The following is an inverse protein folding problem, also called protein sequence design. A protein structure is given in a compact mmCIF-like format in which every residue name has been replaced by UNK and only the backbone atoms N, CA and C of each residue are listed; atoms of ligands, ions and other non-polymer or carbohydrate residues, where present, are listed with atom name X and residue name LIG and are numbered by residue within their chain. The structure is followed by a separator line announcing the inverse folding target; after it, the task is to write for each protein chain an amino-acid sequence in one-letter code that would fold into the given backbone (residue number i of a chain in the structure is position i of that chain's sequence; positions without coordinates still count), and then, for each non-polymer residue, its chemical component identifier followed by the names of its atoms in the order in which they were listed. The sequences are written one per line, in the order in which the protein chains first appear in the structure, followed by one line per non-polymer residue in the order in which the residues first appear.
data_IF_073933340355
#
_entry.id   IF_073933340355
#
_cell.length_a   1.000
_cell.length_b   1.000
_cell.length_c   1.000
_cell.angle_alpha   90.00
_cell.angle_beta   90.00
_cell.angle_gamma   90.00
#
_symmetry.space_group_name_H-M   'P 1'
#
loop_
_entity.id
_entity.type
_entity.pdbx_description
1 polymer ?
#
# COMPACT_ATOMS: atom_id res chain seq x y z
N UNK A 1 3.88 16.56 28.03
CA UNK A 1 3.55 15.25 27.77
C UNK A 1 4.04 14.96 26.59
N UNK A 2 4.55 13.62 26.24
CA UNK A 2 5.07 13.30 25.35
C UNK A 2 4.09 13.05 24.25
N UNK A 3 4.69 13.22 22.90
CA UNK A 3 3.92 13.23 21.68
C UNK A 3 3.89 11.60 21.58
N UNK A 4 2.29 11.03 21.50
CA UNK A 4 2.31 9.34 21.35
C UNK A 4 1.55 9.39 20.38
N UNK A 5 0.56 10.46 19.49
CA UNK A 5 0.06 9.92 18.14
C UNK A 5 0.38 11.16 17.29
N UNK A 6 1.26 10.39 16.01
CA UNK A 6 1.11 11.10 15.00
C UNK A 6 -0.11 11.02 14.02
N UNK A 7 -0.48 11.99 13.84
CA UNK A 7 -1.68 12.45 12.09
C UNK A 7 -1.35 13.29 11.44
N UNK A 8 -1.16 12.60 10.32
CA UNK A 8 -1.41 13.22 8.71
C UNK A 8 -2.57 14.09 8.45
N UNK A 9 -2.99 15.22 8.03
CA UNK A 9 -4.03 15.91 7.43
C UNK A 9 -4.26 15.29 6.17
N UNK A 10 -5.59 15.16 5.68
CA UNK A 10 -5.73 14.70 4.00
C UNK A 10 -4.61 15.64 3.05
N UNK A 11 -4.49 16.34 3.31
CA UNK A 11 -3.51 17.50 2.40
C UNK A 11 -1.94 16.53 1.82
N UNK A 12 -1.76 16.15 3.29
CA UNK A 12 -0.58 15.18 3.48
C UNK A 12 -0.67 13.56 2.74
N UNK A 13 -1.77 13.59 2.47
CA UNK A 13 -1.93 12.33 1.77
C UNK A 13 -1.19 12.16 0.89
N UNK A 14 -0.14 10.63 0.12
CA UNK A 14 0.53 10.81 -0.84
C UNK A 14 -0.09 10.42 -1.95
N UNK A 15 -0.18 11.64 -3.45
CA UNK A 15 -0.77 11.21 -4.41
C UNK A 15 -0.44 10.30 -5.62
N UNK A 16 0.65 9.52 -5.23
CA UNK A 16 1.18 8.34 -5.39
C UNK A 16 1.61 7.25 -4.79
N UNK A 17 1.27 5.94 -5.41
CA UNK A 17 1.88 4.40 -4.98
C UNK A 17 3.61 4.45 -5.73
N UNK A 18 4.41 4.01 -4.65
CA UNK A 18 5.21 3.48 -5.18
C UNK A 18 5.41 2.22 -5.18
N UNK A 19 6.64 1.98 -6.54
CA UNK A 19 6.44 0.61 -7.81
C UNK A 19 7.96 0.42 -6.86
N UNK A 20 7.95 -0.60 -6.40
CA UNK A 20 8.81 -0.91 -5.50
C UNK A 20 9.95 -1.69 -6.76
N UNK A 21 9.03 -2.00 -8.11
CA UNK A 21 10.11 -3.05 -9.29
C UNK A 21 11.06 -2.29 -9.91
N UNK A 22 10.91 -1.09 -10.00
CA UNK A 22 11.80 0.42 -10.43
C UNK A 22 13.49 0.43 -9.43
N UNK A 23 13.66 -0.50 -8.20
CA UNK A 23 14.29 -0.24 -7.72
C UNK A 23 14.69 -1.93 -6.80
N UNK A 24 14.82 -2.78 -7.53
CA UNK A 24 14.94 -4.07 -7.55
C UNK A 24 16.46 -4.44 -8.37
N UNK A 25 17.18 -5.10 -7.51
CA UNK A 25 18.66 -5.01 -7.91
C UNK A 25 18.60 -6.04 -9.73
N UNK A 26 17.61 -7.05 -9.46
CA UNK A 26 17.53 -7.62 -10.86
C UNK A 26 15.76 -7.74 -10.85
N UNK A 27 15.56 -7.75 -12.22
CA UNK A 27 14.12 -7.71 -12.30
C UNK A 27 13.29 -9.27 -12.04
N UNK A 28 12.07 -9.01 -11.29
CA UNK A 28 11.55 -9.77 -10.95
C UNK A 28 11.41 -10.97 -11.79
N UNK A 29 11.08 -12.31 -12.38
CA UNK A 29 11.18 -13.29 -13.15
C UNK A 29 9.25 -13.02 -14.00
N UNK A 30 9.18 -13.15 -15.44
CA UNK A 30 8.02 -12.70 -15.84
C UNK A 30 7.18 -13.78 -15.20
N UNK A 31 5.93 -13.32 -15.15
CA UNK A 31 4.13 -14.16 -15.09
C UNK A 31 4.91 -15.33 -16.42
N UNK A 32 4.48 -16.83 -15.91
CA UNK A 32 4.54 -17.53 -16.88
C UNK A 32 3.06 -18.44 -16.93
N UNK A 33 2.64 -18.56 -18.07
CA UNK A 33 1.32 -19.50 -18.48
C UNK A 33 1.43 -20.78 -18.15
N UNK A 34 0.35 -21.16 -16.82
CA UNK A 34 0.58 -22.11 -15.93
C UNK A 34 1.13 -23.72 -16.77
N UNK A 35 0.13 -23.72 -17.97
CA UNK A 35 0.27 -25.00 -19.40
C UNK A 35 1.43 -24.94 -20.26
N UNK A 36 1.72 -23.46 -21.10
CA UNK A 36 2.88 -23.33 -22.04
C UNK A 36 4.10 -23.39 -21.29
N UNK A 37 4.35 -22.81 -20.19
CA UNK A 37 5.51 -22.24 -19.54
C UNK A 37 6.04 -20.75 -20.13
N UNK A 38 5.60 -20.18 -20.86
CA UNK A 38 5.93 -18.95 -21.66
C UNK A 38 5.20 -17.88 -21.19
N UNK A 39 5.89 -16.60 -21.22
CA UNK A 39 5.87 -15.41 -20.29
C UNK A 39 3.83 -15.15 -20.76
N UNK A 40 3.31 -14.65 -19.68
CA UNK A 40 2.16 -13.90 -20.29
C UNK A 40 1.59 -12.56 -19.10
N UNK A 41 0.51 -12.44 -19.84
CA UNK A 41 0.06 -11.37 -18.68
C UNK A 41 -1.40 -11.08 -18.39
N UNK A 42 -1.85 -10.59 -17.55
CA UNK A 42 -3.35 -11.13 -16.66
C UNK A 42 -4.51 -11.65 -17.17
N UNK A 43 -4.97 -12.56 -17.55
CA UNK A 43 -6.00 -13.02 -18.50
C UNK A 43 -7.28 -11.97 -18.24
N UNK A 44 -7.53 -11.63 -19.69
CA UNK A 44 -9.08 -10.78 -19.64
C UNK A 44 -9.64 -12.21 -19.79
N UNK A 45 -11.09 -11.86 -19.66
CA UNK A 45 -11.79 -10.56 -18.75
C UNK A 45 -11.48 -10.74 -17.27
N UNK A 46 -10.87 -11.64 -16.53
CA UNK A 46 -10.79 -11.96 -15.64
C UNK A 46 -10.16 -10.82 -14.70
N UNK A 47 -9.47 -10.12 -14.86
CA UNK A 47 -8.67 -8.97 -14.29
C UNK A 47 -9.35 -7.77 -15.80
N UNK A 48 -9.20 -6.75 -15.22
CA UNK A 48 -9.52 -5.38 -15.56
C UNK A 48 -7.60 -4.63 -16.79
N UNK A 49 -7.58 -4.49 -17.38
CA UNK A 49 -6.55 -3.91 -18.52
C UNK A 49 -5.41 -3.33 -17.61
N UNK A 50 -6.00 -2.25 -16.63
CA UNK A 50 -5.64 -1.38 -15.24
C UNK A 50 -4.69 -1.96 -14.49
N UNK A 51 -5.21 -3.01 -14.45
CA UNK A 51 -4.74 -3.64 -13.29
C UNK A 51 -3.06 -4.73 -14.32
N UNK A 52 -3.30 -5.09 -15.39
CA UNK A 52 -2.22 -5.27 -16.19
C UNK A 52 -1.32 -4.14 -16.32
N UNK A 53 -1.77 -2.82 -17.17
CA UNK A 53 -0.63 -1.56 -16.91
C UNK A 53 0.00 -1.32 -15.50
N UNK A 54 -0.51 -1.70 -14.42
CA UNK A 54 -0.16 -1.27 -13.33
C UNK A 54 1.21 -2.90 -12.58
N UNK A 55 0.87 -3.75 -13.36
CA UNK A 55 1.42 -5.09 -13.08
C UNK A 55 2.75 -5.12 -13.61
N UNK A 56 2.78 -4.49 -14.92
CA UNK A 56 4.28 -4.98 -15.98
C UNK A 56 4.57 -3.28 -15.99
N UNK A 57 4.05 -2.37 -15.28
CA UNK A 57 4.48 -1.16 -15.40
C UNK A 57 5.89 -1.06 -14.60
N UNK A 58 7.39 -0.45 -14.76
CA UNK A 58 8.57 -0.36 -14.64
C UNK A 58 9.01 1.24 -14.20
N UNK A 59 7.57 2.39 -14.15
CA UNK A 59 7.75 3.08 -13.33
C UNK A 59 7.54 3.42 -11.88
N UNK A 60 8.53 4.27 -11.83
CA UNK A 60 8.94 4.13 -10.13
C UNK A 60 7.81 4.71 -9.16
N UNK A 61 6.93 5.74 -9.57
CA UNK A 61 5.77 6.62 -9.20
C UNK A 61 4.76 6.21 -9.99
N UNK A 62 3.30 6.08 -9.74
CA UNK A 62 1.67 5.45 -10.68
C UNK A 62 1.33 6.77 -9.65
N UNK A 63 0.50 7.46 -10.60
CA UNK A 63 -0.67 8.60 -9.76
C UNK A 63 -1.92 7.88 -9.54
N UNK A 64 -1.93 8.09 -8.32
CA UNK A 64 -3.42 7.39 -7.78
C UNK A 64 -4.35 8.17 -8.61
N UNK A 65 -5.42 7.69 -9.07
CA UNK A 65 -6.18 8.15 -9.94
C UNK A 65 -7.36 8.97 -9.14
N UNK A 66 -8.02 10.05 -9.14
CA UNK A 66 -8.89 11.00 -8.33
C UNK A 66 -9.67 10.58 -7.40
N UNK A 67 -10.79 9.62 -8.38
CA UNK A 67 -11.56 8.52 -8.07
C UNK A 67 -11.22 7.88 -6.59
N UNK A 68 -9.96 7.35 -6.63
CA UNK A 68 -9.13 6.35 -5.79
C UNK A 68 -8.92 7.04 -4.49
N UNK A 69 -8.54 8.51 -4.63
CA UNK A 69 -8.38 9.52 -3.55
C UNK A 69 -9.32 9.64 -2.79
N UNK A 70 -10.54 10.15 -3.45
CA UNK A 70 -11.39 10.41 -2.73
C UNK A 70 -12.06 8.93 -2.27
N UNK A 71 -11.99 8.09 -2.56
CA UNK A 71 -12.39 7.01 -1.37
C UNK A 71 -11.71 7.27 -0.09
N UNK A 72 -10.20 6.83 -0.56
CA UNK A 72 -9.00 7.54 0.39
C UNK A 72 -9.42 8.31 1.94
N UNK A 73 -9.63 9.31 0.95
CA UNK A 73 -10.00 10.10 2.10
C UNK A 73 -11.07 10.00 2.91
N UNK A 74 -12.10 9.16 2.92
CA UNK A 74 -12.99 8.55 3.99
C UNK A 74 -12.40 7.78 5.04
N UNK A 75 -11.26 7.04 4.87
CA UNK A 75 -10.74 6.16 6.04
C UNK A 75 -9.12 6.77 6.01
N UNK A 76 -8.64 7.42 5.08
CA UNK A 76 -7.15 7.76 5.27
C UNK A 76 -6.49 9.14 5.81
N UNK A 77 -6.06 10.05 5.80
CA UNK A 77 -4.18 9.19 6.51
C UNK A 77 -4.36 8.36 7.72
N UNK A 78 -4.19 7.26 7.98
CA UNK A 78 -4.42 6.26 9.36
C UNK A 78 -3.24 6.67 10.14
N UNK A 79 -3.29 7.22 11.57
CA UNK A 79 -2.34 7.10 12.54
C UNK A 79 -1.48 6.23 13.09
N UNK A 80 0.08 6.98 12.87
CA UNK A 80 1.10 6.77 13.33
C UNK A 80 1.08 7.04 15.27
N UNK A 81 1.16 5.68 15.71
CA UNK A 81 1.32 5.65 17.22
C UNK A 81 2.84 5.42 17.55
N UNK A 82 3.34 6.00 18.76
CA UNK A 82 4.22 5.51 19.23
C UNK A 82 4.41 4.96 20.37
N UNK A 83 4.38 3.86 20.92
CA UNK A 83 4.60 2.43 21.81
C UNK A 83 5.16 2.61 23.40
N UNK A 84 5.11 4.03 24.10
CA UNK A 84 6.07 4.49 25.51
C UNK A 84 5.96 3.25 26.58
N UNK A 85 4.77 2.27 26.49
CA UNK A 85 4.19 1.41 27.57
C UNK A 85 5.00 -0.01 27.33
N UNK A 86 5.14 0.26 25.56
CA UNK A 86 5.51 -1.17 25.59
C UNK A 86 6.95 -1.57 25.35
N UNK A 87 7.77 -0.18 25.09
CA UNK A 87 9.15 0.55 25.19
C UNK A 87 9.09 1.02 26.97
N UNK A 88 9.13 0.85 27.58
CA UNK A 88 9.40 0.67 28.95
C UNK A 88 9.08 -0.90 29.48
N UNK A 89 8.01 -1.99 29.06
CA UNK A 89 7.68 -3.31 29.56
C UNK A 89 9.16 -3.77 28.95
N UNK A 90 9.75 -3.47 27.82
CA UNK A 90 10.56 -4.35 27.15
C UNK A 90 12.06 -3.77 27.27
N UNK A 91 11.97 -2.44 28.50
CA UNK A 91 13.37 -2.30 29.15
C UNK A 91 14.27 -1.39 27.50
N UNK A 92 13.85 -1.50 26.43
CA UNK A 92 14.43 -1.26 25.20
C UNK A 92 14.81 0.45 25.12
N UNK A 93 16.28 0.83 24.16
CA UNK A 93 16.52 2.47 24.19
C UNK A 93 15.55 2.57 23.15
N UNK A 94 15.23 1.38 22.03
CA UNK A 94 14.87 1.56 20.82
C UNK A 94 13.36 1.91 20.86
N UNK A 95 12.80 2.92 20.13
CA UNK A 95 11.83 3.97 19.78
C UNK A 95 10.56 2.99 19.13
N UNK A 96 9.48 2.40 19.55
CA UNK A 96 8.81 1.57 18.73
C UNK A 96 7.31 2.28 18.48
N UNK A 97 7.33 2.30 16.85
CA UNK A 97 6.17 2.89 16.38
C UNK A 97 5.33 1.93 15.70
N UNK A 98 3.78 1.85 15.54
CA UNK A 98 3.48 1.03 14.51
C UNK A 98 2.38 1.98 14.09
N UNK A 99 2.16 1.88 13.06
CA UNK A 99 1.07 2.15 11.58
C UNK A 99 -0.12 1.23 11.75
N UNK A 100 -1.43 2.58 12.73
CA UNK A 100 -2.47 1.62 12.64
C UNK A 100 -3.44 1.87 11.79
N UNK A 101 -3.57 0.62 11.14
CA UNK A 101 -4.08 0.27 9.66
C UNK A 101 -5.27 -0.01 9.95
N UNK A 102 -6.50 -0.10 11.67
CA UNK A 102 -7.41 -0.79 11.78
C UNK A 102 -8.62 0.23 11.80
N UNK A 103 -8.49 1.43 11.39
CA UNK A 103 -9.54 2.91 11.24
C UNK A 103 -10.44 2.45 9.99
N UNK A 104 -9.90 1.71 9.20
CA UNK A 104 -11.07 1.36 8.18
C UNK A 104 -12.23 0.65 8.54
N UNK A 105 -13.71 1.05 7.67
CA UNK A 105 -14.42 -0.25 7.89
C UNK A 105 -14.33 -1.45 8.06
N UNK A 106 -13.54 -2.08 7.67
CA UNK A 106 -12.85 -3.30 7.44
C UNK A 106 -12.11 -3.69 8.91
N UNK A 107 -11.85 -2.59 9.13
CA UNK A 107 -11.08 -2.98 10.45
C UNK A 107 -9.31 -3.32 10.13
N UNK A 108 -8.65 -3.19 8.94
CA UNK A 108 -7.66 -3.51 8.24
C UNK A 108 -6.86 -3.09 7.03
N UNK A 109 -5.86 -3.50 7.01
CA UNK A 109 -5.39 -2.56 5.35
C UNK A 109 -6.05 -3.13 4.39
N UNK A 110 -6.81 -4.66 4.27
CA UNK A 110 -7.31 -5.21 3.03
C UNK A 110 -8.26 -4.00 1.88
N UNK A 111 -8.63 -3.23 2.91
CA UNK A 111 -9.50 -2.14 1.86
C UNK A 111 -8.56 -1.46 0.85
N UNK A 112 -7.42 -1.57 1.16
CA UNK A 112 -6.40 -0.49 -0.05
C UNK A 112 -6.50 -1.38 -1.83
N UNK A 113 -6.77 -2.64 -1.64
CA UNK A 113 -6.63 -3.38 -2.74
C UNK A 113 -8.41 -3.71 -3.15
N UNK A 114 -8.94 -3.66 -2.49
CA UNK A 114 -10.78 -4.77 -2.40
C UNK A 114 -11.58 -3.46 -3.49
N UNK A 115 -10.71 -2.17 -3.92
CA UNK A 115 -10.83 -1.53 -5.26
C UNK A 115 -10.38 -1.55 -6.66
N UNK A 116 -8.98 -2.17 -6.32
CA UNK A 116 -8.41 -2.49 -7.43
C UNK A 116 -9.07 -4.34 -8.21
N UNK A 117 -10.52 -4.18 -7.23
CA UNK A 117 -10.89 -5.34 -8.23
C UNK A 117 -12.58 -5.60 -8.25
N UNK A 118 -13.21 -4.23 -7.97
CA UNK A 118 -14.22 -3.70 -8.99
C UNK A 118 -14.10 -3.05 -10.20
#
# INVERSE_FOLDING_TARGET
MEQTKFVLTEKEMPTHWYNIQADLPEPLPPLLHPVTKEPTRLPPPLFAEALNEQEFSKERWIEIPEEVQAVYRTWRPTILHRAYRLEKALDTPAKIFFKYEGTSQAGSHSSYLGHKCL
#
